data_IF_498997657383
#
_entry.id   IF_498997657383
#
_cell.length_a   1.000
_cell.length_b   1.000
_cell.length_c   1.000
_cell.angle_alpha   90.00
_cell.angle_beta   90.00
_cell.angle_gamma   90.00
#
_symmetry.space_group_name_H-M   'P 1'
#
loop_
_entity.id
_entity.type
_entity.pdbx_description
1 polymer ?
#
# COMPACT_ATOMS: atom_id res chain seq x y z
N UNK A 1 -6.48 27.14 30.71
CA UNK A 1 -5.33 26.41 29.88
C UNK A 1 -5.67 25.23 28.51
N UNK A 2 -4.41 26.10 27.45
CA UNK A 2 -4.71 25.95 26.28
C UNK A 2 -4.69 24.71 25.94
N UNK A 3 -5.53 23.95 25.13
CA UNK A 3 -5.91 22.53 24.32
C UNK A 3 -4.93 22.47 23.39
N UNK A 4 -3.83 21.66 23.77
CA UNK A 4 -3.30 21.31 22.83
C UNK A 4 -3.77 19.94 22.62
N UNK A 5 -4.61 20.18 21.67
CA UNK A 5 -5.12 18.73 20.46
C UNK A 5 -3.76 17.96 19.90
N UNK A 6 -3.30 16.85 20.44
CA UNK A 6 -2.47 16.36 19.63
C UNK A 6 -3.06 15.50 18.56
N UNK A 7 -1.91 15.20 17.44
CA UNK A 7 -2.60 15.15 15.82
C UNK A 7 -2.80 13.64 16.87
N UNK A 8 -4.01 13.07 16.40
CA UNK A 8 -4.08 11.49 16.35
C UNK A 8 -3.29 10.92 15.87
N UNK A 9 -3.08 9.35 16.25
CA UNK A 9 -1.59 8.64 15.21
C UNK A 9 -1.46 8.87 13.57
N UNK A 10 -0.82 9.74 13.18
CA UNK A 10 -0.64 10.04 11.40
C UNK A 10 -0.59 8.95 10.91
N UNK A 11 -1.84 8.46 10.42
CA UNK A 11 -1.33 7.46 9.15
C UNK A 11 -0.34 7.29 8.58
N UNK A 12 0.12 6.14 8.82
CA UNK A 12 1.47 6.42 7.44
C UNK A 12 0.94 6.88 6.23
N UNK A 13 1.32 8.08 5.98
CA UNK A 13 1.05 8.66 4.60
C UNK A 13 2.35 8.73 3.96
N UNK A 14 2.13 7.36 3.95
CA UNK A 14 3.13 6.75 2.51
C UNK A 14 2.38 6.82 1.26
N UNK A 15 2.72 8.08 0.17
CA UNK A 15 2.85 8.13 -0.66
C UNK A 15 1.75 6.63 -1.44
N UNK A 16 0.66 7.24 -1.39
CA UNK A 16 -0.75 6.30 -1.47
C UNK A 16 -0.30 5.44 -2.67
N UNK A 17 0.12 4.28 -1.85
CA UNK A 17 0.23 3.28 -3.21
C UNK A 17 -1.01 2.26 -3.64
N UNK A 18 -1.57 3.06 -4.83
CA UNK A 18 -2.43 2.75 -5.37
C UNK A 18 -1.88 1.87 -6.14
N UNK A 19 -3.17 0.68 -5.90
CA UNK A 19 -2.76 -0.76 -6.77
C UNK A 19 -4.17 -1.13 -6.95
N UNK A 20 -4.31 -1.31 -8.73
CA UNK A 20 -5.85 -2.22 -8.55
C UNK A 20 -5.69 -3.04 -9.44
N UNK A 21 -6.24 -4.36 -9.33
CA UNK A 21 -6.71 -5.46 -9.76
C UNK A 21 -8.14 -5.51 -10.36
N UNK A 22 -8.29 -5.73 -11.82
CA UNK A 22 -8.98 -5.36 -12.64
C UNK A 22 -9.16 -6.67 -13.87
N UNK A 23 -10.56 -7.04 -13.49
CA UNK A 23 -10.66 -8.44 -13.59
C UNK A 23 -11.29 -8.03 -15.05
N UNK A 24 -11.02 -8.50 -16.67
CA UNK A 24 -11.26 -8.51 -17.75
C UNK A 24 -12.30 -9.68 -18.37
N UNK A 25 -13.14 -9.01 -18.87
CA UNK A 25 -13.68 -10.47 -19.95
C UNK A 25 -13.27 -10.10 -20.78
N UNK A 26 -13.17 -9.47 -21.45
CA UNK A 26 -12.71 -9.08 -23.30
C UNK A 26 -10.94 -8.36 -23.03
N UNK A 27 -9.87 -9.33 -23.54
CA UNK A 27 -8.46 -8.49 -23.38
C UNK A 27 -8.40 -7.54 -23.81
N UNK A 28 -9.34 -7.43 -24.90
CA UNK A 28 -9.14 -6.15 -26.00
C UNK A 28 -9.86 -4.93 -25.25
N UNK A 29 -10.63 -4.87 -24.05
CA UNK A 29 -10.74 -4.10 -22.92
C UNK A 29 -10.08 -2.89 -22.58
N UNK A 30 -8.53 -3.61 -22.48
CA UNK A 30 -7.57 -3.01 -21.65
C UNK A 30 -7.44 -1.70 -22.32
N UNK A 31 -6.86 -1.44 -23.56
CA UNK A 31 -6.75 -0.51 -24.57
C UNK A 31 -7.51 0.80 -24.08
N UNK A 32 -8.36 0.26 -23.96
CA UNK A 32 -9.83 1.75 -23.81
C UNK A 32 -9.89 1.46 -22.03
N UNK A 33 -9.41 1.03 -21.04
CA UNK A 33 -9.62 0.97 -19.70
C UNK A 33 -8.95 2.48 -19.50
N UNK A 34 -10.40 3.44 -18.35
CA UNK A 34 -10.13 4.90 -18.70
C UNK A 34 -9.08 5.45 -18.05
N UNK A 35 -8.11 4.30 -17.11
CA UNK A 35 -7.11 4.85 -16.24
C UNK A 35 -5.84 5.74 -17.05
N UNK A 36 -6.12 4.71 -18.93
CA UNK A 36 -4.80 5.52 -19.07
C UNK A 36 -5.04 6.92 -20.11
N UNK A 37 -6.02 7.73 -20.37
CA UNK A 37 -6.51 8.82 -20.83
C UNK A 37 -7.45 9.83 -19.75
N UNK A 38 -7.88 9.69 -19.02
CA UNK A 38 -9.21 10.56 -18.43
C UNK A 38 -9.18 10.21 -16.73
N UNK A 39 -8.59 9.28 -15.73
CA UNK A 39 -8.49 9.13 -14.56
C UNK A 39 -7.25 10.00 -14.22
N UNK A 40 -7.27 11.02 -13.61
CA UNK A 40 -6.48 11.75 -12.83
C UNK A 40 -6.09 10.95 -11.77
N UNK A 41 -6.03 9.55 -11.51
CA UNK A 41 -6.02 8.77 -10.74
C UNK A 41 -4.27 9.06 -10.35
N UNK A 42 -3.51 9.35 -9.85
CA UNK A 42 -2.29 9.73 -9.02
C UNK A 42 -1.37 8.83 -9.98
N UNK A 43 -0.59 9.55 -10.59
CA UNK A 43 0.81 9.21 -11.47
C UNK A 43 1.51 7.84 -11.20
N UNK A 44 1.15 7.21 -10.42
CA UNK A 44 1.30 5.82 -9.51
C UNK A 44 0.37 5.22 -9.48
N UNK A 45 -0.56 4.74 -10.25
CA UNK A 45 -1.32 4.11 -10.14
C UNK A 45 -0.46 2.44 -10.49
N UNK A 46 -0.70 1.61 -10.20
CA UNK A 46 -0.14 0.27 -10.44
C UNK A 46 -1.42 -0.73 -10.74
N UNK A 47 -1.23 -1.00 -12.41
CA UNK A 47 -2.09 -2.15 -12.84
C UNK A 47 -2.25 -3.60 -12.98
N UNK A 48 -3.24 -4.27 -12.62
CA UNK A 48 -3.31 -5.63 -12.47
C UNK A 48 -4.13 -6.09 -13.53
N UNK A 49 -4.29 -6.65 -14.70
CA UNK A 49 -5.63 -6.81 -15.45
C UNK A 49 -4.88 -8.28 -15.29
N UNK A 50 -6.55 -9.12 -15.11
CA UNK A 50 -6.76 -10.46 -14.69
C UNK A 50 -7.63 -10.99 -16.36
N UNK A 51 -7.08 -11.83 -17.15
CA UNK A 51 -8.15 -12.45 -18.44
C UNK A 51 -8.16 -13.67 -18.07
N UNK A 52 -9.39 -14.22 -18.29
CA UNK A 52 -9.82 -15.63 -18.19
C UNK A 52 -9.27 -16.49 -19.44
N UNK A 53 -8.63 -17.26 -19.87
CA UNK A 53 -8.72 -18.02 -20.83
C UNK A 53 -9.75 -18.61 -21.42
N UNK A 54 -10.09 -19.65 -22.49
CA UNK A 54 -10.93 -20.53 -22.37
C UNK A 54 -10.47 -22.10 -22.42
N UNK A 55 -8.64 -22.08 -22.08
CA UNK A 55 -8.18 -22.97 -21.40
C UNK A 55 -8.53 -23.24 -19.99
N UNK A 56 -8.96 -22.24 -18.98
CA UNK A 56 -8.96 -22.93 -17.71
C UNK A 56 -7.83 -21.87 -16.99
N UNK A 57 -6.74 -21.67 -17.51
CA UNK A 57 -5.84 -20.55 -16.77
C UNK A 57 -6.32 -18.96 -17.57
N UNK A 58 -5.31 -17.98 -16.56
CA UNK A 58 -5.53 -16.50 -16.74
C UNK A 58 -4.23 -15.76 -17.09
N UNK A 59 -4.60 -14.87 -18.02
CA UNK A 59 -3.43 -13.65 -18.75
C UNK A 59 -3.51 -12.90 -17.83
N UNK A 60 -2.69 -12.39 -17.22
CA UNK A 60 -2.09 -11.49 -16.78
C UNK A 60 -1.39 -10.38 -17.57
N UNK A 61 -2.10 -9.16 -17.45
CA UNK A 61 -1.48 -7.98 -17.75
C UNK A 61 -1.10 -6.91 -16.91
N UNK A 62 -0.05 -6.23 -16.87
CA UNK A 62 0.63 -5.48 -16.20
C UNK A 62 0.82 -4.22 -16.93
N UNK A 63 -0.22 -2.81 -16.37
CA UNK A 63 0.29 -1.24 -16.73
C UNK A 63 0.83 -0.73 -15.72
N UNK A 64 1.84 -0.06 -16.34
CA UNK A 64 2.69 0.98 -15.45
C UNK A 64 2.50 2.11 -15.75
N UNK A 65 2.33 3.22 -15.56
CA UNK A 65 2.02 4.72 -15.37
C UNK A 65 2.96 6.06 -15.78
N UNK A 66 3.91 4.56 -14.96
CA UNK A 66 5.65 5.30 -14.68
C UNK A 66 7.06 5.39 -15.31
N UNK A 67 7.47 6.00 -15.16
CA UNK A 67 9.02 6.06 -16.33
C UNK A 67 10.21 5.68 -15.59
N UNK A 68 9.73 5.41 -14.34
CA UNK A 68 10.92 4.46 -13.32
C UNK A 68 11.19 3.55 -14.06
N UNK A 69 12.89 3.55 -13.83
CA UNK A 69 13.83 2.39 -14.07
C UNK A 69 13.74 1.27 -12.98
N UNK A 70 12.66 1.14 -12.64
CA UNK A 70 13.34 0.19 -11.63
C UNK A 70 12.30 -1.24 -12.21
N UNK A 71 12.43 -2.09 -12.59
CA UNK A 71 12.18 -3.25 -13.39
C UNK A 71 11.63 -4.17 -12.11
N UNK A 72 10.06 -4.56 -11.89
CA UNK A 72 9.66 -5.92 -12.35
C UNK A 72 10.32 -6.69 -11.40
N UNK A 73 10.83 -6.65 -9.98
CA UNK A 73 10.97 -7.85 -9.13
C UNK A 73 9.37 -8.32 -8.55
N UNK A 74 8.48 -8.72 -10.21
CA UNK A 74 7.31 -9.14 -9.79
C UNK A 74 7.22 -10.70 -10.06
N UNK A 75 6.65 -11.65 -9.72
CA UNK A 75 6.38 -12.84 -9.75
C UNK A 75 5.71 -12.99 -11.49
N UNK A 76 4.79 -12.17 -11.74
CA UNK A 76 4.33 -12.05 -12.48
C UNK A 76 4.30 -10.48 -13.49
N UNK A 77 4.83 -10.68 -15.24
CA UNK A 77 4.85 -9.79 -15.73
C UNK A 77 3.65 -10.20 -16.76
N UNK A 78 3.20 -8.67 -17.95
CA UNK A 78 2.49 -9.06 -18.66
C UNK A 78 2.84 -9.89 -20.11
N UNK A 79 1.55 -10.58 -20.20
CA UNK A 79 2.08 -12.08 -20.97
C UNK A 79 2.19 -13.01 -20.44
N UNK A 80 1.94 -13.07 -18.71
CA UNK A 80 2.46 -14.36 -17.93
C UNK A 80 0.70 -14.82 -18.03
N UNK A 81 0.68 -16.42 -18.13
CA UNK A 81 0.07 -17.47 -17.88
C UNK A 81 0.11 -18.32 -16.68
N UNK A 82 -1.24 -17.94 -16.05
CA UNK A 82 -1.18 -18.94 -14.55
C UNK A 82 -2.21 -19.92 -14.08
N UNK A 83 -2.35 -20.87 -13.45
CA UNK A 83 -3.33 -21.71 -13.10
C UNK A 83 -4.17 -20.81 -12.47
N UNK A 84 -5.38 -21.21 -12.51
CA UNK A 84 -6.43 -21.05 -11.25
C UNK A 84 -5.70 -21.30 -9.52
N UNK A 85 -5.32 -22.22 -9.59
CA UNK A 85 -4.62 -22.34 -8.37
C UNK A 85 -3.27 -21.29 -7.64
N UNK A 86 -2.34 -21.19 -8.25
CA UNK A 86 -1.69 -20.15 -8.26
C UNK A 86 -1.57 -18.60 -8.37
N UNK A 87 -3.16 -18.44 -9.21
CA UNK A 87 -3.48 -16.64 -9.53
C UNK A 87 -3.22 -15.74 -8.29
N UNK A 88 -4.18 -16.44 -7.40
CA UNK A 88 -4.29 -15.39 -6.10
C UNK A 88 -3.34 -15.55 -5.41
N UNK A 89 -1.88 -16.24 -5.19
CA UNK A 89 -1.41 -16.25 -4.49
C UNK A 89 -0.05 -15.36 -5.37
N UNK A 90 0.22 -15.16 -6.50
CA UNK A 90 1.07 -14.76 -7.30
C UNK A 90 0.59 -13.38 -7.61
N UNK A 91 -0.37 -13.07 -7.49
CA UNK A 91 -1.33 -11.46 -7.95
C UNK A 91 -0.78 -10.80 -6.35
N UNK A 92 -1.38 -11.60 -5.34
CA UNK A 92 -0.85 -11.00 -3.79
C UNK A 92 0.61 -10.52 -3.68
N UNK A 93 1.20 -11.43 -3.81
CA UNK A 93 3.09 -11.49 -3.68
C UNK A 93 3.47 -9.92 -5.14
N UNK A 94 2.60 -10.32 -5.70
CA UNK A 94 3.55 -8.92 -6.71
C UNK A 94 2.87 -7.72 -6.61
N UNK A 95 1.67 -7.68 -5.49
CA UNK A 95 1.42 -5.91 -5.04
C UNK A 95 1.96 -6.00 -3.76
N UNK A 96 2.04 -6.94 -3.04
CA UNK A 96 2.95 -6.78 -1.90
C UNK A 96 4.58 -6.12 -2.17
N UNK A 97 5.24 -6.93 -3.16
CA UNK A 97 6.11 -6.68 -3.52
C UNK A 97 6.49 -5.12 -4.40
N UNK A 98 5.07 -4.60 -4.70
CA UNK A 98 5.26 -3.41 -5.51
C UNK A 98 5.14 -2.34 -4.47
N UNK A 99 4.48 -2.74 -3.33
CA UNK A 99 3.62 -1.43 -2.27
C UNK A 99 5.59 -1.29 -1.53
N UNK A 100 6.20 -2.79 -1.26
CA UNK A 100 7.28 -2.47 -0.83
C UNK A 100 8.17 -1.57 -1.48
N UNK A 101 8.59 -2.19 -2.65
CA UNK A 101 9.81 -0.90 -3.40
C UNK A 101 9.09 0.58 -3.60
N UNK A 102 7.89 0.45 -3.41
CA UNK A 102 7.26 2.38 -3.69
C UNK A 102 7.63 2.93 -2.48
N UNK A 103 7.58 1.85 -1.27
CA UNK A 103 8.27 2.62 0.04
C UNK A 103 9.50 2.40 0.16
N UNK A 104 10.03 1.79 -0.01
CA UNK A 104 11.52 2.04 -0.20
C UNK A 104 12.41 3.43 -1.47
N UNK A 105 11.28 3.67 -2.24
CA UNK A 105 11.50 4.62 -3.27
C UNK A 105 11.19 6.02 -2.64
N UNK A 106 10.53 6.12 -2.08
CA UNK A 106 10.12 7.20 -0.87
C UNK A 106 10.89 7.77 0.13
N UNK A 107 11.90 8.82 -0.16
CA UNK A 107 12.43 9.58 0.58
C UNK A 107 11.78 10.13 1.87
N UNK A 108 10.51 10.17 2.02
CA UNK A 108 9.69 10.49 2.85
C UNK A 108 9.22 9.45 4.02
N UNK A 109 9.93 8.06 3.94
CA UNK A 109 9.23 7.26 4.53
C UNK A 109 10.72 6.84 5.39
N UNK A 110 10.52 7.17 6.58
CA UNK A 110 12.41 6.71 7.85
C UNK A 110 12.01 5.24 8.15
N UNK A 111 13.43 4.38 8.23
CA UNK A 111 13.59 3.29 8.39
C UNK A 111 12.31 2.67 10.00
N UNK A 112 11.99 1.51 9.27
CA UNK A 112 11.10 1.02 10.43
C UNK A 112 11.84 1.13 12.08
N UNK A 113 12.91 1.22 12.34
CA UNK A 113 13.81 1.23 13.55
C UNK A 113 13.49 2.64 13.83
N UNK A 114 13.61 3.47 13.09
CA UNK A 114 13.26 4.77 13.15
C UNK A 114 12.32 5.04 13.24
N UNK A 115 11.40 4.80 12.42
CA UNK A 115 9.85 5.15 12.68
C UNK A 115 9.16 4.60 14.35
N UNK A 116 10.03 3.28 14.40
CA UNK A 116 9.75 2.58 16.45
C UNK A 116 10.41 3.61 16.68
N UNK A 117 11.67 3.89 17.08
CA UNK A 117 12.06 5.10 17.68
C UNK A 117 11.42 6.29 17.94
N UNK A 118 10.78 6.84 16.72
CA UNK A 118 10.00 8.23 16.87
C UNK A 118 8.65 7.82 17.78
N UNK A 119 7.75 6.90 17.46
CA UNK A 119 6.71 5.94 18.21
C UNK A 119 6.90 5.81 19.36
N UNK A 120 7.78 5.73 19.99
CA UNK A 120 8.69 5.06 21.39
C UNK A 120 8.07 6.64 22.17
N UNK A 121 9.77 7.85 21.29
CA UNK A 121 9.41 8.57 21.52
C UNK A 121 7.95 9.48 21.93
N UNK A 122 7.34 9.60 21.04
CA UNK A 122 6.10 10.07 21.26
C UNK A 122 5.12 9.81 22.40
N UNK A 123 5.14 7.99 22.49
CA UNK A 123 4.17 7.67 23.41
C UNK A 123 4.98 8.30 24.75
N UNK A 124 6.17 7.97 25.10
CA UNK A 124 6.79 8.28 25.92
C UNK A 124 6.02 9.78 26.73
N UNK A 125 6.34 10.98 25.73
CA UNK A 125 5.65 12.39 25.93
C UNK A 125 4.51 12.54 25.97
N UNK A 126 3.73 11.59 25.49
CA UNK A 126 2.12 11.77 25.53
C UNK A 126 2.23 11.19 27.39
N UNK A 127 2.49 9.67 27.43
CA UNK A 127 2.27 9.55 28.84
C UNK A 127 2.91 9.98 30.21
N UNK A 128 4.31 10.37 29.93
CA UNK A 128 5.14 10.56 30.75
C UNK A 128 4.35 11.77 32.00
N UNK A 129 4.67 10.93 33.08
CA UNK A 129 3.48 11.16 34.06
C UNK A 129 4.51 10.94 36.13
N UNK A 130 4.28 11.66 36.67
CA UNK A 130 4.49 11.60 38.25
C UNK A 130 3.77 10.93 38.82
N UNK A 131 2.88 9.66 38.77
CA UNK A 131 2.04 8.90 39.09
C UNK A 131 2.32 7.48 39.37
N UNK A 132 1.66 7.44 40.49
CA UNK A 132 1.80 5.64 41.03
C UNK A 132 1.45 5.31 39.61
N UNK A 133 1.72 3.64 39.84
CA UNK A 133 1.25 2.64 38.39
C UNK A 133 -0.45 2.29 38.88
N UNK A 134 -0.92 2.04 39.79
CA UNK A 134 -2.34 2.76 39.73
C UNK A 134 -2.89 3.66 39.23
N UNK A 135 -2.98 4.60 39.94
CA UNK A 135 -3.34 6.29 39.28
C UNK A 135 -2.77 6.58 38.10
N UNK A 136 -1.51 6.01 37.36
CA UNK A 136 -1.11 6.11 35.85
C UNK A 136 -2.35 5.42 35.26
N UNK A 137 -2.67 3.97 35.44
CA UNK A 137 -4.00 3.29 34.48
C UNK A 137 -4.69 3.38 34.77
N UNK A 138 -5.46 4.25 36.22
CA UNK A 138 -6.88 4.91 36.23
C UNK A 138 -6.99 6.21 35.52
N UNK A 139 -5.67 6.55 35.23
CA UNK A 139 -5.97 8.21 34.68
C UNK A 139 -5.96 7.83 32.45
N UNK A 140 -5.82 6.78 32.20
CA UNK A 140 -6.28 6.21 31.04
C UNK A 140 -7.63 6.33 30.40
N UNK A 141 -8.05 6.13 31.31
CA UNK A 141 -9.60 5.60 30.68
C UNK A 141 -10.61 6.70 31.33
N UNK A 142 -9.89 8.11 31.75
CA UNK A 142 -10.56 9.10 31.81
C UNK A 142 -10.60 9.63 30.48
N UNK A 143 -11.89 9.78 29.61
CA UNK A 143 -11.89 11.17 28.66
C UNK A 143 -11.85 12.29 29.74
N UNK A 144 -11.23 13.71 28.60
CA UNK A 144 -11.03 14.67 29.30
C UNK A 144 -12.88 15.38 29.11
#
# INVERSE_FOLDING_TARGET
>A
MSVQSYPAMMPCNSSECNSMIVWVERFEDIENFPTMKNLKMCKHTFLIFIHPLKTGLYRIHVSENTTSKFGLVVPLVSGSVVSKRSLGFLVREMVINWCHRRLLESDSTPPPHIRRKHMINDITLRYRSRHSEPAFYSSLFYEP
#
